data_IF_819611206194
#
_entry.id   IF_819611206194
#
_cell.length_a   1.000
_cell.length_b   1.000
_cell.length_c   1.000
_cell.angle_alpha   90.00
_cell.angle_beta   90.00
_cell.angle_gamma   90.00
#
_symmetry.space_group_name_H-M   'P 1'
#
loop_
_entity.id
_entity.type
_entity.pdbx_description
1 polymer ?
#
# COMPACT_ATOMS: atom_id res chain seq x y z
N UNK A 1 12.47 21.19 15.58
CA UNK A 1 12.76 20.68 14.25
C UNK A 1 11.20 21.04 13.30
N UNK A 2 10.74 21.42 13.13
CA UNK A 2 9.42 21.67 12.94
C UNK A 2 9.50 20.54 11.33
N UNK A 3 8.77 20.02 11.01
CA UNK A 3 8.26 18.74 9.46
C UNK A 3 8.27 19.58 8.17
N UNK A 4 8.42 20.86 8.07
CA UNK A 4 8.58 21.94 6.95
C UNK A 4 10.05 21.79 6.63
N UNK A 5 10.88 21.88 7.46
CA UNK A 5 12.12 22.63 7.31
C UNK A 5 12.91 20.64 6.56
N UNK A 6 12.43 19.79 6.79
CA UNK A 6 12.58 18.40 6.16
C UNK A 6 12.10 18.29 4.93
N UNK A 7 11.05 18.95 4.66
CA UNK A 7 10.17 18.89 3.51
C UNK A 7 11.06 20.30 2.48
N UNK A 8 11.30 21.04 3.01
CA UNK A 8 12.06 22.17 2.22
C UNK A 8 13.63 21.40 1.54
N UNK A 9 14.56 20.88 2.56
CA UNK A 9 15.79 19.96 2.13
C UNK A 9 15.29 18.49 1.22
N UNK A 10 14.22 17.86 1.13
CA UNK A 10 13.89 17.33 0.32
C UNK A 10 13.43 17.91 -1.08
N UNK A 11 12.86 19.37 -0.92
CA UNK A 11 12.51 19.79 -2.31
C UNK A 11 13.79 20.31 -3.05
N UNK A 12 14.96 20.15 -2.37
CA UNK A 12 15.97 20.80 -3.07
C UNK A 12 17.07 19.62 -3.48
N UNK A 13 16.47 18.38 -2.99
CA UNK A 13 17.41 17.05 -3.38
C UNK A 13 16.83 16.89 -4.09
N UNK A 14 15.30 16.40 -4.65
CA UNK A 14 14.56 16.08 -6.04
C UNK A 14 14.85 16.94 -6.88
N UNK A 15 14.81 18.19 -7.10
CA UNK A 15 15.56 19.24 -7.91
C UNK A 15 16.69 18.79 -8.28
N UNK A 16 17.77 18.72 -7.82
CA UNK A 16 18.81 18.03 -8.25
C UNK A 16 19.10 17.04 -9.21
N UNK A 17 18.64 16.03 -8.91
CA UNK A 17 18.35 14.33 -9.47
C UNK A 17 18.11 14.74 -10.81
N UNK A 18 16.77 15.44 -11.17
CA UNK A 18 16.25 15.89 -12.27
C UNK A 18 17.33 15.82 -13.60
N UNK A 19 18.72 15.79 -13.46
CA UNK A 19 19.71 16.26 -14.63
C UNK A 19 20.37 14.75 -15.00
N UNK A 20 20.80 13.93 -14.41
CA UNK A 20 21.06 12.55 -13.99
C UNK A 20 20.84 11.69 -14.35
N UNK A 21 19.97 11.12 -15.23
CA UNK A 21 20.30 9.58 -15.85
C UNK A 21 19.15 9.24 -16.97
N UNK A 22 19.60 9.86 -18.52
CA UNK A 22 18.77 8.77 -19.13
C UNK A 22 19.82 8.06 -19.96
N UNK A 23 18.81 7.09 -20.74
CA UNK A 23 19.50 5.68 -21.33
C UNK A 23 19.07 4.46 -20.35
N UNK A 24 18.13 3.66 -21.27
CA UNK A 24 18.12 2.13 -21.76
C UNK A 24 18.04 0.86 -20.60
N UNK A 25 17.10 0.22 -21.02
CA UNK A 25 17.21 -1.27 -22.11
C UNK A 25 16.15 -2.40 -21.29
N UNK A 26 15.47 -2.43 -22.15
CA UNK A 26 13.82 -3.74 -22.27
C UNK A 26 14.63 -5.12 -21.55
N UNK A 27 13.84 -5.94 -20.70
CA UNK A 27 13.22 -7.05 -22.26
C UNK A 27 12.53 -8.15 -21.03
N UNK A 28 11.39 -8.52 -21.10
CA UNK A 28 10.55 -9.57 -20.70
C UNK A 28 11.14 -11.25 -20.96
N UNK A 29 10.57 -12.30 -20.51
CA UNK A 29 9.02 -12.32 -19.61
C UNK A 29 9.51 -13.66 -18.97
N UNK A 30 8.05 -13.85 -18.51
CA UNK A 30 7.12 -15.15 -18.58
C UNK A 30 7.09 -15.48 -16.55
N UNK A 31 5.41 -16.03 -16.09
CA UNK A 31 5.20 -16.86 -14.89
C UNK A 31 5.49 -18.75 -15.26
N UNK A 32 6.13 -19.06 -14.42
CA UNK A 32 4.72 -20.30 -14.56
C UNK A 32 4.10 -20.53 -13.58
N UNK A 33 2.63 -21.16 -13.58
CA UNK A 33 1.62 -22.02 -12.59
C UNK A 33 1.95 -22.90 -12.28
N UNK A 34 1.90 -23.63 -10.87
CA UNK A 34 2.12 -24.41 -10.20
C UNK A 34 1.00 -25.19 -9.33
N UNK A 35 0.03 -26.16 -9.57
CA UNK A 35 -0.89 -26.89 -8.74
C UNK A 35 -0.41 -27.66 -7.85
N UNK A 36 -0.72 -27.83 -6.45
CA UNK A 36 -0.96 -29.22 -5.67
C UNK A 36 -2.18 -29.15 -4.29
N UNK A 37 -2.96 -29.61 -4.26
CA UNK A 37 -3.60 -29.65 -3.50
C UNK A 37 -3.68 -30.21 -2.19
N UNK A 38 -4.89 -30.44 -1.26
CA UNK A 38 -5.08 -31.14 0.12
C UNK A 38 -4.23 -30.47 1.34
N UNK A 39 -4.86 -29.64 2.36
CA UNK A 39 -5.39 -30.49 3.55
C UNK A 39 -6.07 -29.04 3.65
N UNK A 40 -7.79 -29.44 4.51
CA UNK A 40 -8.44 -28.85 5.29
C UNK A 40 -8.24 -28.44 6.28
N UNK A 41 -6.76 -27.80 7.02
CA UNK A 41 -6.54 -27.00 8.07
C UNK A 41 -6.97 -25.37 7.90
N UNK A 42 -7.52 -25.09 9.03
CA UNK A 42 -7.70 -23.58 8.98
C UNK A 42 -6.67 -22.71 8.33
N UNK A 43 -6.69 -22.42 6.80
CA UNK A 43 -5.18 -21.95 6.46
C UNK A 43 -4.95 -20.48 7.09
N UNK A 44 -4.34 -20.29 8.20
CA UNK A 44 -4.19 -19.00 8.72
C UNK A 44 -3.48 -18.29 7.34
N UNK A 45 -4.04 -17.21 6.88
CA UNK A 45 -4.25 -16.62 5.54
C UNK A 45 -2.85 -16.04 5.66
N UNK A 46 -1.94 -16.02 4.83
CA UNK A 46 -0.34 -15.62 5.24
C UNK A 46 -0.47 -13.80 4.04
N UNK A 47 0.23 -13.09 4.97
CA UNK A 47 0.23 -11.80 4.09
C UNK A 47 0.38 -11.56 2.57
N UNK A 48 1.19 -12.49 1.96
CA UNK A 48 2.14 -12.57 1.10
C UNK A 48 0.85 -13.24 0.24
N UNK A 49 -0.33 -13.86 0.93
CA UNK A 49 -1.62 -14.58 0.00
C UNK A 49 -2.26 -13.34 -0.67
N UNK A 50 -2.19 -12.31 0.34
CA UNK A 50 -3.72 -11.05 0.05
C UNK A 50 -2.85 -9.69 -0.61
N UNK A 51 -1.49 -9.66 -1.37
CA UNK A 51 -1.31 -8.28 -1.66
C UNK A 51 0.31 -8.92 -1.98
N UNK A 52 0.93 -7.66 -1.88
CA UNK A 52 2.35 -7.14 -2.64
C UNK A 52 3.09 -6.15 -1.99
N UNK A 53 4.16 -6.40 -1.81
CA UNK A 53 5.21 -5.72 -1.56
C UNK A 53 6.06 -4.77 -2.29
N UNK A 54 5.10 -3.37 -2.60
CA UNK A 54 5.65 -2.20 -3.26
C UNK A 54 6.93 -1.66 -3.29
N UNK A 55 7.03 -1.81 -1.43
CA UNK A 55 9.00 -1.58 -1.08
C UNK A 55 9.73 -2.57 -2.05
N UNK A 56 9.26 -3.94 -1.60
CA UNK A 56 10.33 -4.92 -2.67
C UNK A 56 10.61 -4.81 -4.24
N UNK A 57 9.17 -4.51 -4.26
CA UNK A 57 9.30 -4.33 -6.18
C UNK A 57 10.12 -2.80 -6.48
N UNK A 58 10.08 -2.19 -5.52
CA UNK A 58 10.93 -0.67 -5.41
C UNK A 58 12.42 -0.83 -5.98
N UNK A 59 12.96 -1.76 -4.93
CA UNK A 59 14.17 -1.92 -4.71
C UNK A 59 14.84 -2.85 -5.72
N UNK A 60 13.50 -3.80 -6.06
CA UNK A 60 14.17 -4.65 -7.52
C UNK A 60 14.09 -4.21 -8.74
N UNK A 61 13.47 -2.83 -8.59
CA UNK A 61 13.33 -2.21 -10.16
C UNK A 61 12.58 -2.17 -10.73
N UNK A 62 11.36 -3.03 -10.23
CA UNK A 62 10.17 -3.64 -11.34
C UNK A 62 8.94 -2.81 -11.06
N UNK A 63 9.26 -1.36 -10.71
CA UNK A 63 7.66 -0.83 -10.60
C UNK A 63 7.89 0.17 -11.85
N UNK A 64 6.53 0.40 -12.54
CA UNK A 64 6.87 1.37 -13.17
C UNK A 64 7.16 2.79 -13.06
N UNK A 65 7.76 3.51 -13.77
CA UNK A 65 7.95 4.73 -13.66
C UNK A 65 7.49 5.67 -13.63
N UNK A 66 6.47 6.76 -12.42
CA UNK A 66 5.71 7.54 -12.39
C UNK A 66 6.29 8.79 -12.91
N UNK A 67 5.39 9.07 -13.90
CA UNK A 67 5.46 10.67 -13.89
C UNK A 67 4.90 12.05 -13.70
N UNK A 68 4.77 12.83 -13.43
CA UNK A 68 4.09 14.02 -12.82
C UNK A 68 3.40 13.97 -11.95
N UNK A 69 3.87 13.20 -11.01
CA UNK A 69 2.97 12.99 -9.77
C UNK A 69 3.55 13.33 -8.60
N UNK A 70 4.78 14.42 -8.57
CA UNK A 70 5.53 14.11 -7.94
C UNK A 70 4.69 15.18 -6.26
N UNK A 71 3.57 16.14 -6.53
CA UNK A 71 3.27 16.77 -5.99
C UNK A 71 2.14 15.74 -4.92
N UNK A 72 1.11 15.30 -5.47
CA UNK A 72 0.36 13.84 -4.94
C UNK A 72 0.91 12.83 -3.94
N UNK A 73 2.25 12.45 -4.46
CA UNK A 73 3.09 11.85 -3.41
C UNK A 73 4.10 12.24 -2.25
N UNK A 74 4.13 13.38 -2.63
CA UNK A 74 4.18 14.61 -1.61
C UNK A 74 3.34 14.94 -0.48
N UNK A 75 2.15 15.01 -1.45
CA UNK A 75 1.26 15.37 -0.22
C UNK A 75 1.34 13.87 0.80
N UNK A 76 1.24 12.72 0.33
CA UNK A 76 0.87 11.36 0.98
C UNK A 76 2.01 11.67 2.04
N UNK A 77 3.15 11.71 1.76
CA UNK A 77 4.60 11.23 2.48
C UNK A 77 4.01 12.80 3.93
N UNK A 78 3.84 13.83 3.56
CA UNK A 78 2.92 14.73 4.42
C UNK A 78 2.33 14.54 5.41
N UNK A 79 1.51 13.69 4.70
CA UNK A 79 0.33 13.43 5.68
C UNK A 79 0.33 12.05 6.64
N UNK A 80 1.48 10.97 5.82
CA UNK A 80 2.15 9.83 6.43
C UNK A 80 2.49 10.13 7.63
N UNK A 81 3.63 11.28 7.80
CA UNK A 81 4.49 11.77 8.81
C UNK A 81 3.81 12.26 10.04
N UNK A 82 2.89 12.69 10.00
CA UNK A 82 2.08 13.35 11.00
C UNK A 82 2.06 12.32 12.18
N UNK A 83 2.12 12.92 13.44
CA UNK A 83 1.73 11.80 14.58
C UNK A 83 0.06 11.83 14.95
N UNK A 84 -0.62 12.29 14.23
CA UNK A 84 -2.30 11.74 14.15
C UNK A 84 -2.53 12.00 13.23
N UNK A 85 -3.97 11.17 12.68
CA UNK A 85 -4.72 11.16 11.47
C UNK A 85 -3.83 10.93 10.38
N UNK A 86 -2.73 9.98 10.44
CA UNK A 86 -1.60 9.92 9.39
C UNK A 86 -2.27 9.03 8.22
N UNK A 87 -3.24 9.18 7.97
CA UNK A 87 -4.35 8.31 6.37
C UNK A 87 -3.74 8.82 5.45
N UNK A 88 -3.34 9.01 4.39
CA UNK A 88 -3.62 9.04 3.14
C UNK A 88 -4.78 9.07 2.74
N UNK A 89 -5.43 9.74 1.80
CA UNK A 89 -7.14 9.22 1.10
C UNK A 89 -6.76 10.04 -0.38
N UNK A 90 -6.20 8.79 -1.07
CA UNK A 90 -6.13 9.70 -2.68
C UNK A 90 -7.78 9.47 -3.16
N UNK A 91 -8.46 10.96 -3.73
CA UNK A 91 -9.43 10.87 -4.30
C UNK A 91 -9.11 11.21 -5.94
N UNK A 92 -10.73 10.99 -6.80
CA UNK A 92 -10.05 11.06 -8.29
C UNK A 92 -10.69 9.97 -8.74
N UNK A 93 -10.95 10.55 -10.40
CA UNK A 93 -11.66 9.32 -11.25
C UNK A 93 -11.03 7.82 -11.25
N UNK A 94 -11.89 6.93 -11.41
CA UNK A 94 -11.53 5.74 -12.12
C UNK A 94 -10.43 5.98 -13.31
N UNK A 95 -9.20 5.38 -13.48
CA UNK A 95 -8.34 5.20 -14.15
C UNK A 95 -7.07 6.30 -14.14
N UNK A 96 -7.61 7.43 -13.57
CA UNK A 96 -6.49 8.42 -13.37
C UNK A 96 -4.84 8.15 -12.68
N UNK A 97 -4.52 6.97 -12.33
CA UNK A 97 -3.45 6.11 -12.13
C UNK A 97 -3.57 6.07 -10.37
N UNK A 98 -4.28 6.46 -9.69
CA UNK A 98 -3.95 6.49 -8.33
C UNK A 98 -3.11 5.25 -7.82
N UNK A 99 -3.29 4.33 -8.13
CA UNK A 99 -2.07 3.05 -7.84
C UNK A 99 -0.87 3.71 -8.20
N UNK A 100 -0.64 4.37 -8.88
CA UNK A 100 0.78 5.10 -9.68
C UNK A 100 1.57 5.85 -8.99
N UNK A 101 0.84 6.65 -7.81
CA UNK A 101 1.42 7.42 -6.34
C UNK A 101 1.53 6.51 -6.25
N UNK A 102 1.03 5.13 -5.32
CA UNK A 102 1.06 4.33 -4.18
C UNK A 102 2.53 3.57 -4.69
N UNK A 103 3.03 3.56 -6.29
CA UNK A 103 4.05 3.00 -6.54
C UNK A 103 5.42 3.90 -6.65
N UNK A 104 4.95 5.05 -7.12
CA UNK A 104 6.08 6.26 -6.44
C UNK A 104 6.00 6.44 -5.13
N UNK A 105 5.30 6.31 -4.33
CA UNK A 105 5.63 6.65 -3.26
C UNK A 105 6.67 5.46 -2.18
N UNK A 106 6.41 4.24 -2.60
CA UNK A 106 7.38 3.01 -2.71
C UNK A 106 8.75 3.26 -3.35
N UNK A 107 9.03 3.97 -4.52
CA UNK A 107 9.88 4.20 -5.15
C UNK A 107 10.42 5.26 -3.70
N UNK A 108 10.06 6.56 -3.96
CA UNK A 108 10.47 7.17 -2.56
C UNK A 108 10.71 6.48 -1.25
N UNK A 109 9.89 5.70 -0.59
CA UNK A 109 10.58 4.96 0.65
C UNK A 109 11.57 4.37 0.36
N UNK A 110 12.27 3.86 -0.33
CA UNK A 110 13.39 3.03 -1.22
C UNK A 110 14.90 3.95 -1.39
N UNK A 111 14.53 5.17 -1.50
CA UNK A 111 15.65 6.34 -2.08
C UNK A 111 16.18 6.88 -0.96
N UNK A 112 17.23 7.62 -1.37
CA UNK A 112 17.98 8.66 -0.16
C UNK A 112 16.67 10.20 0.14
N UNK A 113 15.83 9.87 -0.89
CA UNK A 113 14.93 11.02 -0.54
C UNK A 113 13.82 10.46 0.23
N UNK A 114 13.89 9.39 1.38
CA UNK A 114 12.86 9.01 2.13
C UNK A 114 13.44 10.18 3.56
N UNK A 115 11.82 10.13 4.08
CA UNK A 115 12.16 11.21 5.40
C UNK A 115 12.65 10.09 6.27
N UNK A 116 13.39 10.64 7.47
CA UNK A 116 14.05 9.94 8.45
C UNK A 116 12.91 8.90 9.08
N UNK A 117 11.80 10.12 8.99
CA UNK A 117 10.71 8.87 10.63
C UNK A 117 9.79 8.60 9.35
N UNK A 118 10.32 7.94 8.00
CA UNK A 118 9.29 6.66 7.05
C UNK A 118 10.86 5.58 7.29
N UNK A 119 11.94 5.93 7.27
CA UNK A 119 12.72 5.03 6.98
C UNK A 119 12.48 3.38 7.65
N UNK A 120 12.84 2.72 6.85
CA UNK A 120 12.16 1.06 7.16
C UNK A 120 11.06 0.91 7.01
N UNK A 121 10.06 1.59 6.70
CA UNK A 121 8.57 1.61 6.70
C UNK A 121 8.44 0.31 5.02
N UNK A 122 7.68 -0.24 5.17
CA UNK A 122 7.39 -0.93 4.15
C UNK A 122 6.18 -0.65 3.67
N UNK A 123 6.03 -0.50 2.47
CA UNK A 123 4.66 -0.05 1.77
C UNK A 123 4.02 -1.62 0.94
N UNK A 124 2.93 -1.89 1.49
CA UNK A 124 2.31 -3.21 1.11
C UNK A 124 0.94 -2.88 0.34
N UNK A 125 0.84 -3.62 -0.84
CA UNK A 125 -0.70 -3.35 -1.43
C UNK A 125 -1.50 -4.20 -0.86
N UNK A 126 -2.33 -4.10 -0.60
CA UNK A 126 -4.07 -5.21 0.03
C UNK A 126 -4.28 -5.32 -0.91
N UNK A 127 -5.13 -6.29 -1.25
CA UNK A 127 -5.51 -6.54 -2.28
C UNK A 127 -7.04 -7.10 -1.85
N UNK A 128 -8.25 -6.42 -1.90
CA UNK A 128 -9.47 -6.62 -0.52
C UNK A 128 -10.05 -7.98 -1.39
N UNK A 129 -10.04 -8.30 -2.77
CA UNK A 129 -10.76 -9.48 -3.27
C UNK A 129 -10.71 -10.35 -3.12
N UNK A 130 -8.73 -10.53 -3.15
CA UNK A 130 -8.19 -11.94 -2.25
C UNK A 130 -8.80 -12.85 -0.98
N UNK A 131 -9.44 -11.34 -0.45
CA UNK A 131 -10.27 -11.81 1.30
C UNK A 131 -11.32 -12.26 1.29
N UNK A 132 -12.10 -11.84 0.28
CA UNK A 132 -13.48 -12.44 -0.03
C UNK A 132 -13.96 -13.45 -1.05
N UNK A 133 -12.42 -13.97 -2.19
CA UNK A 133 -12.41 -15.07 -2.63
C UNK A 133 -12.62 -16.04 -1.59
N UNK A 134 -13.61 -17.20 -1.69
CA UNK A 134 -13.56 -18.28 -1.11
C UNK A 134 -14.19 -17.95 0.76
N UNK A 135 -14.92 -16.97 0.77
CA UNK A 135 -15.61 -16.89 2.27
C UNK A 135 -17.16 -16.77 1.76
N UNK A 136 -17.73 -17.60 2.45
CA UNK A 136 -19.46 -17.65 2.18
C UNK A 136 -19.64 -16.68 3.28
N UNK A 137 -19.15 -16.24 4.01
CA UNK A 137 -19.99 -15.51 5.10
C UNK A 137 -19.35 -14.44 5.86
N UNK A 138 -20.00 -13.20 5.96
CA UNK A 138 -18.99 -12.04 6.24
C UNK A 138 -18.19 -12.05 7.28
N UNK A 139 -18.55 -13.30 8.51
CA UNK A 139 -17.79 -13.14 9.21
C UNK A 139 -16.33 -13.60 9.35
N UNK A 140 -15.73 -14.56 8.30
CA UNK A 140 -14.74 -15.29 7.60
C UNK A 140 -13.57 -14.22 7.44
N UNK A 141 -14.55 -12.76 6.50
CA UNK A 141 -13.64 -11.73 6.22
C UNK A 141 -13.03 -11.08 7.15
N UNK A 142 -13.91 -10.79 7.81
CA UNK A 142 -13.46 -10.07 9.08
C UNK A 142 -12.46 -10.93 9.86
N UNK A 143 -12.37 -12.38 10.31
CA UNK A 143 -11.32 -12.96 11.17
C UNK A 143 -10.39 -13.12 9.97
N UNK A 144 -10.54 -13.34 8.46
CA UNK A 144 -9.24 -12.71 7.87
C UNK A 144 -8.14 -11.49 7.45
N UNK A 145 -9.05 -10.32 7.85
CA UNK A 145 -8.52 -9.28 8.00
C UNK A 145 -7.77 -9.09 9.20
N UNK A 146 -8.54 -9.22 10.19
CA UNK A 146 -7.86 -9.22 11.70
C UNK A 146 -6.83 -9.60 11.72
N UNK A 147 -6.67 -11.29 11.11
CA UNK A 147 -5.46 -11.92 11.18
C UNK A 147 -4.32 -11.36 10.61
N UNK A 148 -4.73 -10.54 9.17
CA UNK A 148 -3.93 -9.98 8.73
C UNK A 148 -3.07 -8.84 9.37
N UNK A 149 -4.06 -7.70 9.84
CA UNK A 149 -3.65 -6.76 11.03
C UNK A 149 -2.96 -7.04 11.97
N UNK A 150 -3.08 -8.56 12.37
CA UNK A 150 -2.18 -9.33 13.45
C UNK A 150 -1.04 -9.53 13.25
N UNK A 151 -0.65 -9.84 12.01
CA UNK A 151 0.69 -10.25 11.22
C UNK A 151 1.64 -9.19 11.02
N UNK A 152 0.78 -7.62 10.71
CA UNK A 152 1.43 -6.32 10.59
C UNK A 152 1.90 -6.02 11.67
N UNK A 153 1.15 -6.13 12.29
CA UNK A 153 1.48 -5.47 13.88
C UNK A 153 2.29 -6.68 15.43
N UNK A 154 2.86 -7.61 14.39
CA UNK A 154 3.81 -8.66 15.47
C UNK A 154 4.70 -7.86 15.98
N UNK A 155 5.28 -8.19 16.79
CA UNK A 155 6.39 -7.61 17.30
C UNK A 155 7.87 -8.39 16.30
N UNK A 156 8.67 -7.71 16.15
CA UNK A 156 9.67 -7.63 14.78
C UNK A 156 9.22 -7.95 13.85
N UNK A 157 8.06 -7.57 13.01
CA UNK A 157 7.31 -6.92 11.99
C UNK A 157 8.07 -5.90 11.61
N UNK A 158 8.54 -5.39 10.33
CA UNK A 158 8.84 -4.07 10.22
C UNK A 158 7.31 -2.98 9.92
N UNK A 159 7.41 -1.54 10.65
CA UNK A 159 6.75 -0.60 9.97
C UNK A 159 5.74 -1.09 8.86
N UNK A 160 4.68 -1.14 8.82
CA UNK A 160 3.80 -1.23 7.47
C UNK A 160 3.10 -0.40 7.48
N UNK A 161 3.27 0.88 5.64
CA UNK A 161 2.39 1.60 5.13
C UNK A 161 1.22 0.31 4.69
N UNK A 162 -0.03 0.65 4.99
CA UNK A 162 -0.85 -0.41 4.50
C UNK A 162 -1.65 0.17 3.03
N UNK A 163 -1.48 0.26 1.28
CA UNK A 163 -1.97 0.81 0.98
C UNK A 163 -3.33 -0.29 0.62
N UNK A 164 -4.32 0.67 0.30
CA UNK A 164 -5.83 -0.19 -0.13
C UNK A 164 -6.30 1.09 -1.20
N UNK A 165 -6.57 -0.22 -2.60
CA UNK A 165 -6.79 -0.04 -3.54
C UNK A 165 -8.79 0.15 -3.30
N UNK A 166 -9.29 1.15 -3.83
CA UNK A 166 -10.77 1.04 -3.88
C UNK A 166 -11.47 0.69 -2.29
N UNK A 167 -10.75 1.51 -1.45
CA UNK A 167 -11.49 1.80 -0.02
C UNK A 167 -13.13 1.86 0.06
N UNK A 168 -13.79 2.10 -0.81
CA UNK A 168 -15.14 2.57 -1.62
C UNK A 168 -16.00 0.93 -1.08
N UNK A 169 -15.07 0.04 -1.76
CA UNK A 169 -15.49 -1.54 -1.55
C UNK A 169 -15.93 -2.05 -0.60
N UNK A 170 -15.12 -1.31 0.09
CA UNK A 170 -15.40 -1.69 2.03
C UNK A 170 -15.61 -1.21 2.78
N UNK A 171 -15.43 0.37 2.75
CA UNK A 171 -16.46 1.08 3.68
C UNK A 171 -18.13 1.35 3.41
N UNK A 172 -18.52 0.86 2.19
CA UNK A 172 -19.77 0.96 1.70
C UNK A 172 -20.43 1.41 0.52
N UNK A 173 -20.62 1.29 -0.48
CA UNK A 173 -21.53 1.77 -1.56
C UNK A 173 -23.49 1.14 -0.53
N UNK A 174 -24.05 2.11 0.40
CA UNK A 174 -24.86 1.99 0.52
C UNK A 174 -26.25 1.20 0.04
N UNK A 175 -26.14 0.10 -0.30
CA UNK A 175 -26.96 -0.61 -0.80
C UNK A 175 -27.54 -1.34 0.32
N UNK A 176 -28.91 -1.18 0.33
CA UNK A 176 -30.47 -2.12 0.79
C UNK A 176 -30.54 -3.68 0.70
N UNK A 177 -28.94 -4.46 0.10
CA UNK A 177 -28.73 -5.41 0.26
C UNK A 177 -28.35 -6.28 0.95
N UNK A 178 -28.91 -7.48 1.68
CA UNK A 178 -27.69 -8.03 2.76
C UNK A 178 -26.48 -9.02 2.89
N UNK A 179 -25.56 -8.03 1.47
CA UNK A 179 -24.32 -8.15 0.94
C UNK A 179 -23.13 -7.04 1.01
N UNK A 180 -23.31 -5.65 1.64
CA UNK A 180 -23.17 -4.53 1.90
C UNK A 180 -21.87 -4.88 2.72
N UNK A 181 -20.35 -5.25 2.91
CA UNK A 181 -19.42 -5.53 3.81
C UNK A 181 -18.91 -4.06 4.60
N UNK A 182 -19.32 -3.83 5.94
CA UNK A 182 -19.24 -3.09 6.51
C UNK A 182 -17.52 -3.28 7.02
N UNK A 183 -16.55 -3.05 6.50
CA UNK A 183 -15.45 -3.10 7.22
C UNK A 183 -15.04 -1.59 7.53
N UNK A 184 -15.72 -0.73 7.32
CA UNK A 184 -15.57 0.56 8.54
C UNK A 184 -15.82 0.61 9.14
N UNK A 185 -16.15 -0.04 9.99
CA UNK A 185 -15.93 -0.29 12.01
C UNK A 185 -15.00 -1.30 11.74
N UNK A 186 -14.66 -1.96 11.13
CA UNK A 186 -12.89 -2.70 11.64
C UNK A 186 -11.71 -2.05 11.31
N UNK A 187 -12.17 -0.85 10.53
CA UNK A 187 -10.79 -0.23 10.35
C UNK A 187 -10.73 1.51 11.25
N UNK A 188 -11.98 1.68 11.80
CA UNK A 188 -12.16 3.01 13.10
C UNK A 188 -10.78 2.56 14.35
N UNK A 189 -10.73 1.25 14.77
CA UNK A 189 -9.86 1.44 16.14
C UNK A 189 -8.00 1.35 15.22
N UNK A 190 -8.25 1.53 14.18
CA UNK A 190 -6.53 1.53 13.79
C UNK A 190 -6.46 3.09 12.85
N UNK A 191 -7.41 3.72 12.90
CA UNK A 191 -7.54 5.02 12.25
C UNK A 191 -7.85 6.25 12.97
N UNK A 192 -7.50 5.74 14.37
CA UNK A 192 -7.90 6.71 16.02
C UNK A 192 -6.76 7.62 16.01
#
# INVERSE_FOLDING_TARGET
>A
LDGYEICESLLEALLKDRVASEEEAEDTPTTPAGVAGETEQKKTVRLEDCGVDLTKLAREGKLDIVHGRDEEIRSCLRILVRRRKNNACIIGEAGVGKTAIAEGLASVLVSDACPELLQNYRLFSLELSSLVAGTKFRGEFEERFRSILKQLKRKGAPPTILFLDEIHQVVGTGGTGENSMDAANLLKPSLA
#
